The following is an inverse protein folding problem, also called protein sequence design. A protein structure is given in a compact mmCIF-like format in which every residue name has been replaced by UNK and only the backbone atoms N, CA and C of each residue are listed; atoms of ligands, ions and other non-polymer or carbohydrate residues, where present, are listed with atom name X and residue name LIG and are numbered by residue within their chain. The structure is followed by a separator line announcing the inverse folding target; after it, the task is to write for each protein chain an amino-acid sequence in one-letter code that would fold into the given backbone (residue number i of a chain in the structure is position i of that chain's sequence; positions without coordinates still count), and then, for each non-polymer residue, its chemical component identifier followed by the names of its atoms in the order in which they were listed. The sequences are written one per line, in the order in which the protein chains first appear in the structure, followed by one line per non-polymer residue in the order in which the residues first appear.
data_IF_339174852530
#
_entry.id   IF_339174852530
#
_cell.length_a   1.000
_cell.length_b   1.000
_cell.length_c   1.000
_cell.angle_alpha   90.00
_cell.angle_beta   90.00
_cell.angle_gamma   90.00
#
_symmetry.space_group_name_H-M   'P 1'
#
loop_
_entity.id
_entity.type
_entity.pdbx_description
1 polymer ?
#
# COMPACT_ATOMS: atom_id res chain seq x y z
N UNK A 1 14.90 -27.43 24.23
CA UNK A 1 14.59 -27.28 23.60
C UNK A 1 13.73 -25.81 23.44
N UNK A 2 13.98 -24.62 22.48
CA UNK A 2 13.80 -23.32 23.37
C UNK A 2 13.10 -22.85 22.11
N UNK A 3 11.82 -22.77 22.12
CA UNK A 3 10.96 -21.85 20.45
C UNK A 3 11.45 -20.08 20.65
N UNK A 4 11.74 -19.17 20.28
CA UNK A 4 11.92 -17.91 20.41
C UNK A 4 10.84 -17.90 19.19
N UNK A 5 10.06 -17.32 19.81
CA UNK A 5 8.54 -16.46 18.86
C UNK A 5 9.38 -15.10 19.16
N UNK A 6 8.66 -14.19 17.57
CA UNK A 6 8.02 -13.06 17.50
C UNK A 6 8.87 -12.24 18.08
N UNK A 7 9.54 -10.91 17.12
CA UNK A 7 9.69 -9.39 17.64
C UNK A 7 9.46 -9.12 15.97
N UNK A 8 8.35 -8.87 15.40
CA UNK A 8 8.13 -8.17 14.85
C UNK A 8 7.90 -6.81 15.10
N UNK A 9 9.27 -6.16 15.41
CA UNK A 9 8.75 -4.51 15.84
C UNK A 9 8.29 -3.68 14.70
N UNK A 10 7.16 -2.86 15.33
CA UNK A 10 6.44 -1.92 14.83
C UNK A 10 7.10 -0.87 14.67
N UNK A 11 7.01 -0.12 13.47
CA UNK A 11 6.99 1.08 13.98
C UNK A 11 8.32 1.97 12.76
N UNK A 12 7.43 1.75 11.71
CA UNK A 12 8.51 2.73 10.46
C UNK A 12 7.72 3.59 10.25
N UNK A 13 7.50 4.72 11.17
CA UNK A 13 7.05 6.35 10.62
C UNK A 13 7.96 6.95 9.58
N UNK A 14 7.50 6.54 8.55
CA UNK A 14 7.62 7.15 7.45
C UNK A 14 6.77 8.11 6.97
N UNK A 15 7.02 9.19 7.24
CA UNK A 15 6.54 10.81 7.43
C UNK A 15 5.70 10.52 5.44
N UNK A 16 4.40 9.59 5.66
CA UNK A 16 3.47 9.57 4.55
C UNK A 16 3.16 10.92 3.80
N UNK A 17 4.41 10.78 2.36
CA UNK A 17 3.72 11.62 1.77
C UNK A 17 2.48 12.03 1.60
N UNK A 18 1.67 13.09 1.24
CA UNK A 18 0.52 13.49 0.99
C UNK A 18 0.42 13.28 -0.29
N UNK A 19 -0.33 12.00 -0.86
CA UNK A 19 -0.71 11.96 -2.26
C UNK A 19 -1.74 12.82 -2.99
N UNK A 20 -1.42 13.46 -3.91
CA UNK A 20 -1.95 14.21 -5.15
C UNK A 20 -2.96 13.03 -5.72
N UNK A 21 -4.46 13.58 -6.04
CA UNK A 21 -5.34 12.72 -6.87
C UNK A 21 -4.62 12.12 -8.40
N UNK A 22 -3.47 12.70 -8.50
CA UNK A 22 -3.15 12.60 -9.89
C UNK A 22 -1.99 11.43 -9.63
N UNK A 23 -1.02 11.37 -8.34
CA UNK A 23 -0.68 10.61 -7.83
C UNK A 23 -1.29 8.83 -7.31
N UNK A 24 -2.79 9.34 -6.96
CA UNK A 24 -3.84 7.89 -6.75
C UNK A 24 -3.78 7.46 -7.90
N UNK A 25 -4.36 8.30 -9.35
CA UNK A 25 -4.78 7.71 -10.60
C UNK A 25 -3.61 6.88 -10.84
N UNK A 26 -2.43 7.45 -10.82
CA UNK A 26 -1.34 6.71 -11.46
C UNK A 26 -1.02 5.33 -11.32
N UNK A 27 -1.11 5.34 -9.63
CA UNK A 27 -1.10 4.08 -8.82
C UNK A 27 -2.19 2.95 -9.10
N UNK A 28 -3.45 3.62 -9.16
CA UNK A 28 -3.96 2.40 -9.67
C UNK A 28 -3.92 2.05 -11.10
N UNK A 29 -3.53 3.37 -12.02
CA UNK A 29 -3.47 2.86 -13.92
C UNK A 29 -2.34 1.86 -14.47
N UNK A 30 -1.27 2.05 -13.15
CA UNK A 30 -0.06 1.15 -13.20
C UNK A 30 -0.41 -0.33 -12.15
N UNK A 31 -1.05 -0.34 -11.27
CA UNK A 31 -1.78 -1.81 -10.32
C UNK A 31 -2.86 -2.17 -11.59
N UNK A 32 -3.69 -1.65 -12.25
CA UNK A 32 -4.71 -2.24 -13.35
C UNK A 32 -4.12 -2.82 -14.74
N UNK A 33 -3.69 -1.75 -15.31
CA UNK A 33 -3.11 -1.98 -16.98
C UNK A 33 -1.68 -2.47 -16.79
N UNK A 34 -0.78 -2.36 -16.22
CA UNK A 34 0.53 -2.62 -15.94
C UNK A 34 0.93 -3.76 -15.43
N UNK A 35 0.04 -4.39 -14.32
CA UNK A 35 0.19 -5.47 -13.74
C UNK A 35 1.54 -5.37 -12.73
N UNK A 36 1.46 -4.37 -12.05
CA UNK A 36 2.65 -3.76 -11.48
C UNK A 36 2.39 -3.95 -10.26
N UNK A 37 3.47 -4.71 -9.59
CA UNK A 37 3.12 -5.19 -8.04
C UNK A 37 2.73 -4.31 -7.65
N UNK A 38 2.22 -4.05 -6.18
CA UNK A 38 1.98 -3.22 -5.20
C UNK A 38 3.40 -2.76 -4.76
N UNK A 39 3.88 -3.73 -4.19
CA UNK A 39 5.62 -3.24 -3.48
C UNK A 39 6.50 -2.51 -4.84
N UNK A 40 6.44 -3.07 -6.05
CA UNK A 40 6.88 -1.67 -6.92
C UNK A 40 6.74 -0.51 -6.63
N UNK A 41 5.26 -0.49 -7.04
CA UNK A 41 4.64 0.92 -6.74
C UNK A 41 4.81 2.07 -5.91
N UNK A 42 4.87 1.06 -4.65
CA UNK A 42 4.88 1.27 -3.31
C UNK A 42 6.49 2.01 -3.10
N UNK A 43 7.56 1.46 -4.00
CA UNK A 43 9.12 2.02 -4.28
C UNK A 43 8.73 3.06 -5.10
N UNK A 44 8.30 2.91 -5.95
CA UNK A 44 7.93 4.48 -6.87
C UNK A 44 7.47 5.09 -6.52
N UNK A 45 6.40 5.30 -5.75
CA UNK A 45 5.67 6.46 -5.12
C UNK A 45 6.49 6.63 -3.56
N UNK A 46 7.19 6.18 -2.75
CA UNK A 46 7.64 6.40 -1.61
C UNK A 46 6.80 5.84 -0.25
N UNK A 47 5.93 5.27 -0.97
CA UNK A 47 4.44 4.87 0.15
C UNK A 47 4.82 3.48 0.64
N UNK A 48 3.86 2.86 1.43
CA UNK A 48 4.06 1.56 2.42
C UNK A 48 2.93 0.44 1.48
N UNK A 49 3.19 -0.52 1.14
CA UNK A 49 2.59 -1.28 0.34
C UNK A 49 1.24 -1.19 0.75
N UNK A 50 0.94 -1.07 1.80
CA UNK A 50 -0.18 -0.93 2.75
C UNK A 50 -1.11 -0.06 2.57
N UNK A 51 -0.83 1.42 2.11
CA UNK A 51 -1.22 2.36 1.44
C UNK A 51 -1.86 2.12 0.17
N UNK A 52 -0.98 1.31 -0.99
CA UNK A 52 -1.48 1.49 -2.55
C UNK A 52 -2.14 -0.12 -2.42
N UNK A 53 -2.65 -0.85 -1.54
CA UNK A 53 -3.36 -1.54 -1.49
C UNK A 53 -5.02 -1.05 -0.92
N UNK A 54 -4.77 -0.24 -0.07
CA UNK A 54 -5.81 0.84 0.88
C UNK A 54 -6.44 1.68 -0.47
N UNK A 55 -5.60 2.21 -1.07
CA UNK A 55 -5.64 3.10 -2.46
C UNK A 55 -6.47 2.03 -3.43
N UNK A 56 -6.17 1.24 -4.33
CA UNK A 56 -6.74 0.04 -4.71
C UNK A 56 -7.79 -0.79 -4.29
N UNK A 57 -8.03 -0.55 -3.16
CA UNK A 57 -8.76 -1.75 -2.39
C UNK A 57 -10.40 -0.37 -2.65
N UNK A 58 -9.79 0.35 -2.03
CA UNK A 58 -11.07 1.83 -1.84
C UNK A 58 -12.04 1.76 -2.69
N UNK A 59 -11.37 2.18 -4.25
CA UNK A 59 -12.45 2.46 -5.22
C UNK A 59 -12.88 1.37 -5.95
N UNK A 60 -12.83 0.19 -5.96
CA UNK A 60 -13.24 -1.26 -6.36
C UNK A 60 -14.31 -1.52 -5.36
N UNK A 61 -14.93 -0.63 -3.79
CA UNK A 61 -15.86 -1.18 -3.42
C UNK A 61 -16.18 0.00 -2.20
N UNK A 62 -17.57 0.76 -2.87
CA UNK A 62 -18.04 1.51 -1.04
C UNK A 62 -18.59 -0.18 -0.78
N UNK A 63 -18.43 -0.16 0.44
CA UNK A 63 -19.09 -1.55 1.58
C UNK A 63 -17.51 -2.76 1.80
N UNK A 64 -17.59 -2.73 2.59
CA UNK A 64 -18.19 -3.19 3.90
C UNK A 64 -17.34 -3.53 5.26
N UNK A 65 -17.24 -2.78 6.58
CA UNK A 65 -16.88 -2.97 7.27
C UNK A 65 -18.59 -3.40 8.58
N UNK A 66 -19.00 -4.69 8.77
CA UNK A 66 -19.75 -5.12 9.71
C UNK A 66 -18.63 -5.13 10.72
#
# INVERSE_FOLDING_TARGET
MKTAQGSSARGNGQCERTLSDEDIYMIMMLHQNQRMSSRDIARKFGITTARVRNIVARRSGGSCCG
#
